data_IF_358091291022
#
_entry.id   IF_358091291022
#
_cell.length_a   1.000
_cell.length_b   1.000
_cell.length_c   1.000
_cell.angle_alpha   90.00
_cell.angle_beta   90.00
_cell.angle_gamma   90.00
#
_symmetry.space_group_name_H-M   'P 1'
#
loop_
_entity.id
_entity.type
_entity.pdbx_description
1 polymer ?
#
# COMPACT_ATOMS: atom_id res chain seq x y z
N UNK A 1 17.69 -8.55 -2.83
CA UNK A 1 16.40 -7.75 -1.67
C UNK A 1 17.14 -8.32 -0.72
N UNK A 2 17.06 -6.79 0.34
CA UNK A 2 17.17 -6.83 1.95
C UNK A 2 15.35 -6.53 2.52
N UNK A 3 15.45 -7.61 3.36
CA UNK A 3 14.05 -7.15 3.89
C UNK A 3 14.65 -6.62 5.09
N UNK A 4 13.88 -5.79 5.85
CA UNK A 4 14.05 -5.39 7.28
C UNK A 4 12.47 -5.72 8.17
N UNK A 5 12.21 -6.40 8.76
CA UNK A 5 11.20 -7.10 9.84
C UNK A 5 11.24 -6.01 11.22
N UNK A 6 10.16 -4.96 10.83
CA UNK A 6 9.83 -4.01 12.09
C UNK A 6 9.22 -4.88 13.39
N UNK A 7 8.77 -6.30 13.24
CA UNK A 7 7.35 -6.57 13.97
C UNK A 7 6.44 -6.60 13.76
N UNK A 8 5.61 -7.49 14.37
CA UNK A 8 3.85 -7.27 13.88
C UNK A 8 3.32 -8.02 12.67
N UNK A 9 4.27 -8.69 12.02
CA UNK A 9 3.95 -8.59 10.11
C UNK A 9 4.66 -7.50 9.54
N UNK A 10 4.83 -6.73 9.92
CA UNK A 10 5.41 -5.19 9.13
C UNK A 10 6.92 -5.32 8.21
N UNK A 11 7.23 -5.89 7.41
CA UNK A 11 8.21 -5.77 6.47
C UNK A 11 8.56 -4.66 5.75
N UNK A 12 9.74 -4.18 5.50
CA UNK A 12 10.38 -3.18 4.58
C UNK A 12 10.89 -3.95 3.38
N UNK A 13 10.81 -3.76 2.30
CA UNK A 13 11.77 -4.38 1.23
C UNK A 13 12.55 -2.99 0.47
N UNK A 14 13.79 -3.24 0.73
CA UNK A 14 14.12 -1.98 0.47
C UNK A 14 15.10 -2.28 -1.10
N UNK A 15 14.85 -0.94 -1.65
CA UNK A 15 14.69 -0.11 -2.99
C UNK A 15 14.50 -1.44 -4.41
N UNK A 16 13.21 -1.77 -4.22
CA UNK A 16 12.08 -2.67 -4.59
C UNK A 16 12.20 -2.29 -6.09
N UNK A 17 11.67 -0.59 -6.28
CA UNK A 17 11.58 0.40 -7.49
C UNK A 17 12.67 1.48 -7.66
N UNK A 18 13.31 1.66 -8.48
CA UNK A 18 13.89 2.81 -9.16
C UNK A 18 13.14 3.61 -9.41
N UNK A 19 13.30 5.21 -9.10
CA UNK A 19 12.32 6.34 -9.38
C UNK A 19 13.22 7.41 -9.96
N UNK A 20 12.42 7.78 -10.85
CA UNK A 20 13.43 8.93 -11.67
C UNK A 20 12.29 10.37 -10.87
N UNK A 21 12.80 10.76 -10.01
CA UNK A 21 11.80 12.12 -9.81
C UNK A 21 11.17 13.05 -10.92
N UNK A 22 12.53 13.81 -11.37
CA UNK A 22 12.49 14.57 -12.25
C UNK A 22 11.39 14.61 -13.21
N UNK A 23 10.88 13.22 -13.28
CA UNK A 23 9.95 12.83 -14.62
C UNK A 23 8.90 12.50 -14.17
N UNK A 24 8.40 12.01 -12.58
CA UNK A 24 7.83 11.09 -11.85
C UNK A 24 6.56 12.08 -10.79
N UNK A 25 7.37 12.91 -10.19
CA UNK A 25 6.94 14.09 -9.07
C UNK A 25 6.50 15.32 -9.68
N UNK A 26 6.53 15.70 -11.06
CA UNK A 26 5.92 17.14 -11.89
C UNK A 26 4.55 16.21 -12.17
N UNK A 27 4.85 15.29 -13.01
CA UNK A 27 3.62 14.16 -13.51
C UNK A 27 2.50 14.09 -12.22
N UNK A 28 2.54 13.79 -11.39
CA UNK A 28 1.82 13.13 -9.62
C UNK A 28 1.66 14.45 -9.71
N UNK A 29 2.16 15.54 -9.42
CA UNK A 29 1.87 17.09 -8.62
C UNK A 29 0.92 17.28 -9.37
N UNK A 30 0.89 17.34 -11.39
CA UNK A 30 -0.23 18.17 -11.93
C UNK A 30 -1.20 16.99 -11.62
N UNK A 31 -1.46 16.03 -11.65
CA UNK A 31 -2.53 15.00 -11.25
C UNK A 31 -3.23 15.19 -10.10
N UNK A 32 -2.62 15.49 -9.47
CA UNK A 32 -2.89 15.95 -7.44
C UNK A 32 -3.84 17.19 -8.01
N UNK A 33 -3.04 18.23 -8.46
CA UNK A 33 -3.61 19.75 -8.66
C UNK A 33 -5.28 19.43 -9.45
N UNK A 34 -5.07 18.55 -10.38
CA UNK A 34 -6.36 18.08 -11.51
C UNK A 34 -7.46 17.40 -10.71
N UNK A 35 -7.28 16.66 -9.65
CA UNK A 35 -8.22 16.50 -8.60
C UNK A 35 -8.51 17.28 -7.67
N UNK A 36 -8.07 17.85 -7.15
CA UNK A 36 -8.46 18.81 -6.44
C UNK A 36 -9.56 19.89 -6.92
N UNK A 37 -9.30 20.22 -8.30
CA UNK A 37 -10.14 20.91 -9.12
C UNK A 37 -10.92 20.28 -9.36
N UNK A 38 -10.92 19.31 -10.14
CA UNK A 38 -12.77 18.87 -9.90
C UNK A 38 -13.88 18.80 -9.13
N UNK A 39 -13.11 19.33 -7.72
CA UNK A 39 -14.14 19.05 -6.81
C UNK A 39 -14.14 20.55 -6.07
N UNK A 40 -13.19 21.36 -6.36
CA UNK A 40 -12.79 22.41 -5.66
C UNK A 40 -12.25 23.84 -6.49
N UNK A 41 -12.58 24.68 -6.30
CA UNK A 41 -11.82 25.93 -6.73
C UNK A 41 -11.05 26.73 -5.87
N UNK A 42 -9.98 26.59 -6.03
CA UNK A 42 -8.92 27.10 -5.21
C UNK A 42 -8.89 28.96 -5.39
N UNK A 43 -9.55 30.14 -4.22
CA UNK A 43 -9.15 31.64 -4.49
C UNK A 43 -7.74 32.21 -4.07
N UNK A 44 -7.56 32.68 -4.59
CA UNK A 44 -6.02 33.21 -4.46
C UNK A 44 -6.33 35.02 -3.95
N UNK A 45 -5.41 35.81 -3.63
CA UNK A 45 -5.19 36.52 -3.06
C UNK A 45 -4.51 37.40 -4.29
N UNK A 46 -4.57 39.10 -4.31
CA UNK A 46 -4.01 39.45 -5.09
C UNK A 46 -2.06 39.73 -5.49
N UNK A 47 -1.38 38.55 -4.71
CA UNK A 47 -0.02 38.15 -4.76
C UNK A 47 -0.01 37.15 -5.52
N UNK A 48 -1.57 36.29 -5.74
CA UNK A 48 -1.33 34.70 -6.34
C UNK A 48 -1.55 33.74 -5.07
N UNK A 49 -1.40 33.89 -4.22
CA UNK A 49 -1.32 32.94 -2.81
C UNK A 49 -2.46 32.54 -2.75
N UNK A 50 -2.55 31.20 -2.23
CA UNK A 50 -3.61 30.62 -1.69
C UNK A 50 -4.47 30.59 -0.78
N UNK A 51 -5.81 31.21 -0.58
CA UNK A 51 -6.38 31.36 0.82
C UNK A 51 -7.46 30.50 0.61
N UNK A 52 -8.28 30.07 0.35
CA UNK A 52 -9.48 28.81 0.76
C UNK A 52 -9.88 28.32 -0.52
N UNK A 53 -10.48 26.52 -0.48
CA UNK A 53 -11.07 26.56 -1.83
C UNK A 53 -12.47 26.45 -1.94
N UNK A 54 -13.50 26.57 -2.31
CA UNK A 54 -14.69 26.55 -2.66
C UNK A 54 -15.44 25.15 -3.39
N UNK A 55 -16.50 24.47 -3.08
CA UNK A 55 -16.99 23.33 -3.43
C UNK A 55 -18.19 24.07 -4.61
N UNK A 56 -18.45 22.67 -5.69
CA UNK A 56 -19.28 23.07 -6.80
C UNK A 56 -21.10 23.96 -5.66
N UNK A 57 -21.15 23.52 -4.42
CA UNK A 57 -21.88 24.32 -3.41
C UNK A 57 -21.70 25.27 -3.06
N UNK A 58 -21.04 25.86 -3.21
CA UNK A 58 -20.42 27.13 -2.80
C UNK A 58 -19.68 26.99 -0.83
N UNK A 59 -19.56 26.09 -0.37
CA UNK A 59 -19.01 25.74 0.80
C UNK A 59 -17.36 26.13 0.61
N UNK A 60 -17.33 26.87 1.70
CA UNK A 60 -15.87 27.22 1.66
C UNK A 60 -14.81 26.06 2.46
N UNK A 61 -14.13 25.50 2.46
CA UNK A 61 -12.71 24.25 2.86
C UNK A 61 -11.43 25.29 3.08
N UNK A 62 -10.48 25.03 4.03
CA UNK A 62 -9.49 24.93 4.35
C UNK A 62 -8.94 24.42 3.41
N UNK A 63 -7.46 25.07 3.16
CA UNK A 63 -6.78 24.31 1.96
C UNK A 63 -6.04 22.97 2.42
N UNK A 64 -5.58 22.54 3.77
CA UNK A 64 -5.49 21.68 4.43
C UNK A 64 -6.19 20.52 4.43
N UNK A 65 -8.00 20.78 3.75
CA UNK A 65 -8.93 20.05 4.07
C UNK A 65 -8.78 19.24 2.92
N UNK A 66 -8.32 19.81 1.76
CA UNK A 66 -9.01 19.66 0.29
C UNK A 66 -7.49 18.92 -0.06
N UNK A 67 -6.70 19.51 0.20
CA UNK A 67 -5.50 18.49 0.37
C UNK A 67 -5.14 17.32 0.93
N UNK A 68 -5.78 16.77 1.93
CA UNK A 68 -5.42 16.24 3.37
C UNK A 68 -4.84 15.03 2.69
N UNK A 69 -5.72 14.42 2.00
CA UNK A 69 -5.73 12.55 1.05
C UNK A 69 -6.34 12.68 0.20
N UNK A 70 -5.65 12.79 -1.04
CA UNK A 70 -6.50 12.61 -2.18
C UNK A 70 -5.74 11.41 -3.43
N UNK A 71 -6.62 10.46 -3.63
CA UNK A 71 -6.70 9.23 -4.22
C UNK A 71 -6.61 9.92 -6.14
N UNK A 72 -5.56 9.39 -6.60
CA UNK A 72 -5.68 9.71 -7.98
C UNK A 72 -5.52 8.37 -8.59
N UNK A 73 -6.87 7.97 -8.98
CA UNK A 73 -6.85 7.06 -9.89
C UNK A 73 -6.75 6.68 -11.19
N UNK A 74 -6.67 7.84 -12.00
CA UNK A 74 -6.51 7.89 -13.46
C UNK A 74 -4.91 8.38 -13.73
N UNK A 75 -3.87 7.52 -12.68
CA UNK A 75 -2.64 7.67 -12.49
C UNK A 75 -1.59 7.49 -13.58
N UNK A 76 -2.13 6.03 -14.19
CA UNK A 76 -1.64 4.98 -15.37
C UNK A 76 -2.37 6.24 -16.90
N UNK A 77 -0.88 6.22 -17.84
CA UNK A 77 -1.41 6.69 -18.96
C UNK A 77 -2.31 5.49 -19.80
N UNK A 78 -3.19 5.74 -20.99
CA UNK A 78 -3.71 4.92 -21.88
C UNK A 78 -2.68 3.95 -22.71
N UNK A 79 -1.53 4.78 -23.31
CA UNK A 79 -0.46 4.07 -24.13
C UNK A 79 0.02 3.25 -23.15
N UNK A 80 0.78 1.82 -23.58
CA UNK A 80 1.45 0.95 -22.99
C UNK A 80 2.80 1.47 -23.58
N UNK A 81 3.10 1.99 -24.30
CA UNK A 81 4.58 2.53 -24.14
C UNK A 81 5.20 3.70 -23.78
N UNK A 82 4.33 4.54 -23.10
CA UNK A 82 4.11 5.73 -22.22
C UNK A 82 5.49 5.19 -20.97
N UNK A 83 6.42 5.56 -21.08
CA UNK A 83 7.42 5.52 -19.57
C UNK A 83 6.25 5.57 -18.11
N UNK A 84 5.59 6.30 -18.44
CA UNK A 84 4.71 5.93 -16.67
C UNK A 84 4.13 5.05 -16.53
N UNK A 85 2.90 4.09 -17.65
CA UNK A 85 2.16 3.26 -17.96
C UNK A 85 3.15 1.88 -17.41
N UNK A 86 4.74 2.16 -18.35
CA UNK A 86 5.74 1.24 -17.80
C UNK A 86 6.27 1.42 -16.51
N UNK A 87 6.35 2.37 -15.84
CA UNK A 87 6.78 2.61 -14.80
C UNK A 87 5.64 1.64 -13.57
N UNK A 88 4.65 2.30 -13.90
CA UNK A 88 3.04 1.73 -12.97
C UNK A 88 3.51 0.28 -12.81
N UNK A 89 3.15 -0.42 -13.79
CA UNK A 89 3.70 -2.04 -14.36
C UNK A 89 4.91 -2.43 -13.20
N UNK A 90 5.91 -1.64 -13.50
CA UNK A 90 7.20 -2.54 -12.62
C UNK A 90 6.50 -2.08 -11.30
N UNK A 91 5.93 -1.02 -10.73
CA UNK A 91 5.88 -0.99 -8.98
C UNK A 91 4.87 -2.29 -9.17
N UNK A 92 3.82 -2.51 -10.04
CA UNK A 92 2.53 -3.85 -9.89
C UNK A 92 3.55 -4.63 -9.36
N UNK A 93 4.41 -5.33 -10.61
CA UNK A 93 5.52 -6.32 -10.55
C UNK A 93 6.34 -6.57 -9.21
N UNK A 94 6.81 -4.62 -8.95
CA UNK A 94 7.70 -5.18 -6.99
C UNK A 94 6.75 -5.70 -6.16
N UNK A 95 5.61 -5.19 -6.11
CA UNK A 95 4.58 -5.36 -4.95
C UNK A 95 3.92 -6.84 -5.00
N UNK A 96 4.07 -7.21 -6.01
CA UNK A 96 3.46 -8.81 -6.42
C UNK A 96 5.05 -9.61 -5.98
N UNK A 97 6.62 -9.59 -6.43
CA UNK A 97 7.53 -9.89 -5.95
C UNK A 97 8.04 -9.76 -4.10
N UNK A 98 7.05 -8.68 -3.60
CA UNK A 98 7.41 -8.66 -1.84
C UNK A 98 6.28 -9.22 -1.84
N UNK A 99 5.04 -10.14 -2.24
CA UNK A 99 3.79 -10.44 -1.83
C UNK A 99 4.84 -12.41 -1.72
N UNK A 100 5.13 -12.48 -2.58
CA UNK A 100 5.62 -14.28 -2.62
C UNK A 100 6.40 -14.16 -1.38
N UNK A 101 7.81 -13.17 -0.89
CA UNK A 101 8.86 -12.82 0.00
C UNK A 101 8.12 -12.57 1.24
N UNK A 102 7.09 -12.04 1.34
CA UNK A 102 5.95 -11.90 2.48
C UNK A 102 5.68 -13.42 2.77
N UNK A 103 4.90 -13.79 1.83
CA UNK A 103 4.10 -15.44 2.03
C UNK A 103 5.09 -16.23 2.88
N UNK A 104 6.52 -16.19 2.38
CA UNK A 104 7.57 -16.88 2.65
C UNK A 104 8.19 -17.24 4.15
N UNK A 105 7.58 -15.63 4.72
CA UNK A 105 7.76 -15.00 6.63
C UNK A 105 6.67 -15.89 6.96
N UNK A 106 5.37 -15.39 6.25
CA UNK A 106 4.22 -15.61 7.22
C UNK A 106 3.00 -16.52 6.30
N UNK A 107 3.57 -17.91 6.19
CA UNK A 107 2.98 -18.71 4.82
C UNK A 107 1.33 -19.02 5.19
N UNK A 108 0.68 -18.61 6.24
CA UNK A 108 -0.35 -19.04 6.71
C UNK A 108 -1.53 -17.68 6.24
N UNK A 109 -0.68 -16.43 5.48
CA UNK A 109 -1.64 -15.60 4.93
C UNK A 109 -2.42 -16.53 3.88
N UNK A 110 -0.97 -17.18 3.13
CA UNK A 110 -1.87 -17.72 1.68
C UNK A 110 -3.00 -17.80 1.36
N UNK A 111 -4.03 -18.66 2.19
CA UNK A 111 -5.44 -18.93 2.29
C UNK A 111 -6.44 -17.80 2.26
N UNK A 112 -5.44 -16.82 2.76
CA UNK A 112 -6.62 -16.02 3.24
C UNK A 112 -6.20 -14.79 1.79
N UNK A 113 -5.33 -15.13 0.97
CA UNK A 113 -5.37 -13.98 -0.35
C UNK A 113 -6.06 -14.63 -1.66
N UNK A 114 -6.92 -13.99 -2.13
CA UNK A 114 -7.64 -14.41 -3.00
C UNK A 114 -7.91 -13.35 -4.13
N UNK A 115 -7.59 -11.87 -4.06
CA UNK A 115 -7.86 -10.73 -4.96
C UNK A 115 -6.70 -9.88 -4.54
N UNK A 116 -6.02 -9.53 -5.53
CA UNK A 116 -5.15 -8.11 -5.30
C UNK A 116 -6.42 -6.99 -5.79
N UNK A 117 -5.84 -5.79 -4.97
CA UNK A 117 -6.95 -4.73 -5.47
C UNK A 117 -6.18 -4.06 -6.94
N UNK A 118 -6.66 -3.58 -7.25
CA UNK A 118 -5.94 -2.18 -7.70
C UNK A 118 -5.50 -1.09 -7.59
N UNK A 119 -3.56 -1.17 -7.76
CA UNK A 119 -2.97 0.27 -6.87
C UNK A 119 -3.61 1.57 -7.20
N UNK A 120 -3.45 2.62 -6.20
CA UNK A 120 -3.84 3.75 -6.57
C UNK A 120 -2.55 4.48 -5.72
N UNK A 121 -2.40 6.20 -6.65
CA UNK A 121 -1.46 6.98 -6.22
C UNK A 121 -2.53 8.10 -4.96
N UNK A 122 -1.51 7.56 -3.63
CA UNK A 122 -2.02 9.02 -2.68
C UNK A 122 -1.18 10.09 -2.42
N UNK A 123 -1.85 11.17 -2.84
CA UNK A 123 -1.28 12.12 -2.46
C UNK A 123 -1.59 13.07 -1.24
N UNK A 124 -0.39 13.49 -0.93
CA UNK A 124 -0.16 14.27 0.13
C UNK A 124 0.01 15.82 0.28
N UNK A 125 -0.13 17.40 0.87
CA UNK A 125 0.71 18.19 0.70
C UNK A 125 0.89 18.72 2.25
N UNK A 126 1.91 19.52 2.30
CA UNK A 126 2.18 20.17 3.23
C UNK A 126 0.92 20.78 4.07
N UNK A 127 0.69 20.28 5.60
CA UNK A 127 0.03 20.50 6.72
C UNK A 127 -0.90 19.26 6.59
N UNK A 128 -0.98 18.05 5.66
CA UNK A 128 -1.98 16.76 5.75
C UNK A 128 -1.65 15.74 6.57
N UNK A 129 -2.42 15.24 7.03
CA UNK A 129 -1.87 13.92 7.65
C UNK A 129 -3.60 13.04 7.49
N UNK A 130 -3.35 11.66 7.68
CA UNK A 130 -3.41 10.68 8.00
C UNK A 130 -3.87 10.09 9.36
N UNK A 131 -5.02 10.40 9.72
CA UNK A 131 -5.52 9.78 10.68
C UNK A 131 -5.32 8.57 11.15
N UNK A 132 -5.40 7.89 12.52
CA UNK A 132 -5.04 6.49 13.13
C UNK A 132 -6.79 5.67 12.01
N UNK A 133 -6.37 4.70 11.54
CA UNK A 133 -7.26 3.78 10.93
C UNK A 133 -6.35 2.33 10.55
N UNK A 134 -7.57 1.44 10.05
CA UNK A 134 -7.01 -0.09 9.44
C UNK A 134 -7.47 -0.05 8.75
N UNK A 135 -6.86 -0.56 7.37
CA UNK A 135 -7.42 -0.65 6.20
C UNK A 135 -7.91 -1.68 6.01
N UNK A 136 -8.62 -2.62 7.26
CA UNK A 136 -9.73 -3.28 7.29
C UNK A 136 -11.12 -3.15 8.07
N UNK A 137 -11.13 -1.44 7.82
CA UNK A 137 -12.28 -0.94 8.28
C UNK A 137 -13.70 -1.05 7.65
N UNK A 138 -14.81 -1.66 8.38
CA UNK A 138 -16.14 -1.33 8.10
C UNK A 138 -16.30 0.30 7.41
N UNK A 139 -16.97 0.43 6.21
CA UNK A 139 -17.59 1.72 6.02
C UNK A 139 -18.75 2.08 6.35
N UNK A 140 -18.44 2.52 7.96
CA UNK A 140 -20.15 2.68 8.41
C UNK A 140 -21.04 3.92 7.95
N UNK A 141 -21.88 3.82 7.50
CA UNK A 141 -22.92 5.06 7.25
C UNK A 141 -23.71 5.17 7.47
N UNK A 142 -24.18 6.23 8.91
CA UNK A 142 -25.70 6.03 9.46
C UNK A 142 -26.75 6.22 8.84
N UNK A 143 -27.46 5.42 9.61
CA UNK A 143 -29.02 5.01 8.50
C UNK A 143 -28.53 3.85 7.87
N UNK A 144 -27.60 3.79 7.18
CA UNK A 144 -27.24 2.19 6.20
C UNK A 144 -28.32 0.87 7.25
N UNK A 145 -28.51 0.24 6.34
CA UNK A 145 -29.09 -1.42 6.79
C UNK A 145 -27.37 -1.99 6.31
N UNK A 146 -27.36 -2.92 7.54
CA UNK A 146 -26.41 -4.13 7.01
C UNK A 146 -25.58 -4.72 5.88
N UNK A 147 -27.16 -4.69 4.55
CA UNK A 147 -26.66 -4.78 3.34
C UNK A 147 -25.83 -3.91 2.99
N UNK A 148 -26.13 -2.65 2.86
CA UNK A 148 -25.58 -1.27 2.29
C UNK A 148 -24.10 -1.31 3.12
N UNK A 149 -23.50 -1.87 4.03
CA UNK A 149 -22.08 -1.56 4.89
C UNK A 149 -21.22 -2.74 4.50
N UNK A 150 -20.16 -2.44 3.45
CA UNK A 150 -19.52 -3.04 2.88
C UNK A 150 -18.44 -3.33 4.04
N UNK A 151 -17.96 -4.25 4.67
CA UNK A 151 -16.84 -4.57 5.15
C UNK A 151 -15.59 -4.53 4.30
N UNK A 152 -14.29 -3.63 3.90
CA UNK A 152 -13.41 -3.65 3.46
C UNK A 152 -12.78 -4.99 3.96
N UNK A 153 -12.36 -5.98 2.88
CA UNK A 153 -11.97 -7.47 3.07
C UNK A 153 -9.99 -7.36 2.31
N UNK A 154 -9.76 -6.23 2.93
CA UNK A 154 -7.92 -6.20 2.82
C UNK A 154 -7.49 -7.09 4.00
N UNK A 155 -6.92 -8.12 3.40
CA UNK A 155 -5.65 -8.72 4.35
C UNK A 155 -4.32 -8.34 4.23
N UNK A 156 -3.99 -7.78 3.50
CA UNK A 156 -2.92 -7.17 3.13
C UNK A 156 -2.71 -5.69 2.59
N UNK A 157 -1.78 -4.71 3.28
CA UNK A 157 -2.00 -3.75 2.99
C UNK A 157 -0.04 -3.33 2.26
N UNK A 158 -0.03 -2.94 1.20
CA UNK A 158 1.62 -2.63 0.45
C UNK A 158 1.49 -0.96 0.00
N UNK A 159 2.64 -0.52 0.51
CA UNK A 159 2.45 0.74 -0.07
C UNK A 159 4.56 0.64 -0.40
N UNK A 160 4.25 1.55 -1.95
CA UNK A 160 5.92 1.94 -2.42
C UNK A 160 5.64 3.40 -2.20
N UNK A 161 6.99 4.24 -1.94
CA UNK A 161 6.86 5.57 -1.75
C UNK A 161 7.52 6.15 -2.63
N UNK A 162 7.03 7.18 -3.54
CA UNK A 162 7.83 7.27 -4.52
C UNK A 162 8.75 8.71 -4.50
N UNK A 163 8.56 9.35 -2.95
CA UNK A 163 9.58 9.95 -3.13
C UNK A 163 10.33 10.32 -1.53
N UNK A 164 11.38 10.70 -1.34
CA UNK A 164 12.06 10.55 0.12
C UNK A 164 11.51 11.62 0.64
N UNK A 165 11.65 11.52 1.93
CA UNK A 165 11.01 12.19 3.57
C UNK A 165 12.49 12.78 3.77
N UNK A 166 12.72 14.24 3.75
CA UNK A 166 14.15 14.98 4.27
C UNK A 166 13.82 14.31 5.70
N UNK A 167 15.25 15.61 6.34
CA UNK A 167 14.86 15.02 8.03
C UNK A 167 14.80 16.78 8.60
N UNK A 168 14.58 17.74 7.81
CA UNK A 168 14.55 19.40 8.14
C UNK A 168 13.67 19.81 6.59
N UNK A 169 12.99 21.06 7.19
CA UNK A 169 12.67 21.73 5.71
C UNK A 169 14.60 22.71 5.47
N UNK A 170 15.23 22.67 5.99
CA UNK A 170 16.17 23.52 5.69
C UNK A 170 16.61 22.58 4.60
N UNK A 171 16.56 21.41 4.70
CA UNK A 171 17.56 20.30 3.91
C UNK A 171 16.57 19.91 2.88
N UNK A 172 15.17 20.10 2.57
CA UNK A 172 14.41 19.13 1.76
C UNK A 172 14.53 19.82 0.42
N UNK A 173 14.94 18.72 -0.15
CA UNK A 173 15.40 18.78 -1.84
C UNK A 173 13.46 18.91 -2.32
N UNK A 174 13.67 19.75 -3.68
CA UNK A 174 12.79 20.04 -4.66
C UNK A 174 11.44 18.92 -4.95
N UNK A 175 11.86 17.37 -4.52
CA UNK A 175 11.10 16.08 -4.67
C UNK A 175 10.80 15.61 -3.39
N UNK A 176 11.22 16.63 -1.90
CA UNK A 176 10.93 15.68 -1.16
C UNK A 176 9.82 16.30 -0.76
N UNK A 177 9.86 15.68 0.96
CA UNK A 177 8.98 16.03 2.23
C UNK A 177 9.53 16.39 3.30
N UNK A 178 9.00 16.50 3.83
CA UNK A 178 9.22 16.40 5.48
C UNK A 178 7.90 15.95 6.55
N UNK A 179 8.24 15.00 7.55
CA UNK A 179 7.28 14.31 8.21
C UNK A 179 6.88 13.20 7.22
N UNK A 180 5.44 12.77 7.89
CA UNK A 180 4.95 11.73 6.87
C UNK A 180 5.23 10.50 7.15
N UNK A 181 6.00 10.20 8.50
CA UNK A 181 5.87 8.71 9.02
C UNK A 181 5.05 7.97 9.02
N UNK A 182 4.91 7.04 8.83
CA UNK A 182 3.75 6.03 8.94
C UNK A 182 4.27 5.35 10.74
N UNK A 183 3.29 5.55 11.53
CA UNK A 183 3.05 4.62 12.63
C UNK A 183 2.04 3.81 12.88
N UNK A 184 2.74 2.64 13.76
CA UNK A 184 1.68 1.91 14.25
C UNK A 184 1.73 1.73 15.84
N UNK A 185 1.08 2.31 16.39
CA UNK A 185 0.82 2.56 17.63
C UNK A 185 0.82 1.37 18.73
N UNK A 186 0.05 0.24 18.22
CA UNK A 186 0.03 -0.95 18.95
C UNK A 186 1.52 -1.98 18.88
N UNK A 187 1.68 -1.34 17.27
CA UNK A 187 3.21 -2.35 17.25
C UNK A 187 4.64 -1.95 18.31
N UNK A 188 4.51 -0.18 18.29
CA UNK A 188 5.04 0.88 18.95
C UNK A 188 5.99 1.22 17.67
N UNK A 189 6.07 1.25 16.69
CA UNK A 189 6.04 1.20 15.21
C UNK A 189 6.47 2.41 14.80
N UNK A 190 7.65 3.33 14.16
CA UNK A 190 7.18 4.25 13.44
C UNK A 190 8.58 4.56 12.67
N UNK A 191 7.89 4.21 11.31
CA UNK A 191 9.04 4.12 9.83
C UNK A 191 9.26 5.14 9.35
N UNK A 192 10.13 5.95 9.13
CA UNK A 192 10.62 7.09 7.56
C UNK A 192 10.89 6.42 6.75
N UNK A 193 9.71 6.83 5.13
CA UNK A 193 9.88 6.58 3.96
C UNK A 193 10.78 6.63 3.45
N UNK A 194 11.24 5.42 2.70
CA UNK A 194 12.51 6.32 1.56
C UNK A 194 11.82 6.07 0.10
N UNK A 195 12.61 6.57 -0.47
CA UNK A 195 12.01 6.48 -2.23
C UNK A 195 12.66 4.75 -2.19
N UNK A 196 11.58 4.29 -3.62
CA UNK A 196 11.59 2.77 -3.82
C UNK A 196 11.25 1.63 -2.85
N UNK A 197 11.39 2.13 -1.49
CA UNK A 197 10.62 0.84 -0.77
C UNK A 197 9.90 0.66 -0.81
N UNK A 198 9.17 -0.82 -0.66
CA UNK A 198 8.11 -1.42 -0.43
C UNK A 198 7.61 -1.44 1.42
N UNK A 199 6.51 -1.05 1.78
CA UNK A 199 6.13 -1.57 2.98
C UNK A 199 5.01 -2.45 3.10
N UNK A 200 4.75 -3.60 3.94
CA UNK A 200 3.77 -4.77 3.55
C UNK A 200 3.40 -4.67 5.03
N UNK A 201 2.33 -4.63 5.49
CA UNK A 201 1.25 -5.43 6.62
C UNK A 201 0.14 -5.45 6.68
N UNK A 202 -0.22 -6.46 7.65
CA UNK A 202 -1.39 -6.70 8.21
C UNK A 202 -2.22 -5.51 8.32
N UNK A 203 -3.60 -5.57 7.19
CA UNK A 203 -4.77 -4.77 7.18
C UNK A 203 -5.82 -4.76 8.49
N UNK A 204 -5.56 -5.75 9.32
CA UNK A 204 -6.25 -5.73 10.61
C UNK A 204 -5.92 -4.33 11.39
N UNK A 205 -7.12 -4.35 12.81
CA UNK A 205 -6.75 -3.52 14.05
C UNK A 205 -5.17 -3.47 14.58
N UNK A 206 -4.90 -4.83 14.30
CA UNK A 206 -3.26 -4.91 15.62
C UNK A 206 -2.42 -3.79 14.54
N UNK A 207 -2.44 -3.70 13.52
CA UNK A 207 -1.81 -2.53 12.36
C UNK A 207 -2.40 -1.24 11.96
N UNK A 208 -3.07 -1.00 12.91
CA UNK A 208 -3.44 0.20 13.36
C UNK A 208 -2.75 1.11 12.69
N UNK A 209 -2.88 2.12 12.36
CA UNK A 209 -2.02 3.19 11.77
C UNK A 209 -2.27 4.64 11.67
N UNK A 210 -1.23 5.35 11.33
CA UNK A 210 -1.58 6.94 10.45
C UNK A 210 -0.23 7.19 10.16
N UNK A 211 -0.84 8.51 9.00
CA UNK A 211 0.66 9.09 8.49
C UNK A 211 0.83 10.65 9.18
N UNK A 212 1.75 10.59 9.65
CA UNK A 212 2.30 11.87 10.77
C UNK A 212 1.81 13.20 9.67
N UNK A 213 1.79 14.35 10.51
CA UNK A 213 1.38 15.35 9.31
C UNK A 213 2.75 15.95 8.66
N UNK A 214 2.61 16.11 7.31
CA UNK A 214 3.36 16.96 6.43
C UNK A 214 4.41 18.65 7.14
N UNK A 215 4.95 18.51 7.60
CA UNK A 215 5.16 19.99 8.21
C UNK A 215 6.04 21.00 6.37
N UNK A 216 6.33 20.14 5.15
CA UNK A 216 6.43 20.59 4.00
C UNK A 216 6.50 19.41 3.10
N UNK A 217 6.43 20.22 1.91
CA UNK A 217 6.40 19.60 0.46
C UNK A 217 5.53 18.88 -0.21
N UNK A 218 5.27 17.99 -1.15
CA UNK A 218 4.11 17.10 -1.23
C UNK A 218 4.70 15.42 -0.93
N UNK A 219 4.04 14.96 -0.07
CA UNK A 219 4.41 13.31 -0.40
C UNK A 219 3.32 12.30 -1.79
N UNK A 220 3.93 11.58 -2.23
CA UNK A 220 3.27 10.48 -2.96
C UNK A 220 3.36 9.21 -2.65
N UNK A 221 2.45 8.07 -2.62
CA UNK A 221 2.81 6.75 -2.42
C UNK A 221 2.13 5.83 -3.32
N UNK A 222 2.61 5.12 -3.68
CA UNK A 222 1.55 3.63 -4.60
C UNK A 222 0.83 2.77 -3.48
N UNK A 223 -0.34 2.57 -3.68
CA UNK A 223 -0.84 1.72 -2.65
C UNK A 223 -1.41 0.95 -3.27
N UNK A 224 -1.61 -0.63 -2.89
CA UNK A 224 -2.20 -2.04 -3.12
C UNK A 224 -2.77 -2.69 -2.03
N UNK A 225 -3.90 -3.66 -2.27
CA UNK A 225 -4.17 -4.41 -1.09
C UNK A 225 -4.09 -5.96 -1.87
N UNK A 226 -4.22 -6.79 -1.18
CA UNK A 226 -4.61 -7.87 -1.22
C UNK A 226 -5.79 -8.39 -0.44
N UNK A 227 -7.07 -8.64 -0.86
CA UNK A 227 -7.95 -9.16 0.01
C UNK A 227 -8.79 -10.66 0.14
N UNK A 228 -8.90 -10.79 0.88
CA UNK A 228 -9.87 -12.35 0.41
C UNK A 228 -11.18 -11.97 0.37
N UNK A 229 -12.01 -12.80 -0.56
CA UNK A 229 -13.72 -12.81 -0.72
C UNK A 229 -13.84 -13.95 -1.45
N UNK A 230 -15.37 -13.87 -2.32
CA UNK A 230 -16.00 -14.48 -2.98
C UNK A 230 -15.26 -14.88 -4.51
N UNK A 231 -15.81 -15.73 -5.28
CA UNK A 231 -15.20 -16.36 -6.28
C UNK A 231 -15.96 -14.84 -7.28
N UNK A 232 -16.75 -13.93 -6.80
CA UNK A 232 -17.65 -12.65 -7.79
C UNK A 232 -17.09 -11.48 -7.08
N UNK A 233 -15.94 -10.94 -7.88
CA UNK A 233 -15.55 -9.72 -8.12
C UNK A 233 -16.79 -7.95 -8.09
N UNK A 234 -17.87 -8.95 -8.32
CA UNK A 234 -18.93 -8.13 -8.78
C UNK A 234 -19.30 -6.88 -7.48
N UNK A 235 -19.08 -7.62 -6.08
CA UNK A 235 -19.91 -7.26 -4.84
C UNK A 235 -18.56 -6.26 -4.38
N UNK A 236 -18.56 -5.15 -5.27
CA UNK A 236 -17.94 -3.84 -4.71
C UNK A 236 -16.75 -3.62 -3.98
N UNK A 237 -15.72 -5.12 -4.02
CA UNK A 237 -14.13 -4.80 -3.20
C UNK A 237 -13.35 -5.05 -4.24
N UNK A 238 -13.72 -5.15 -5.43
CA UNK A 238 -12.90 -5.29 -6.37
C UNK A 238 -13.57 -4.44 -7.35
N UNK A 239 -13.15 -3.03 -7.68
CA UNK A 239 -13.50 -2.72 -9.14
C UNK A 239 -13.36 -2.95 -10.41
N UNK A 240 -13.38 -4.09 -10.84
CA UNK A 240 -13.35 -5.01 -11.97
C UNK A 240 -13.73 -4.27 -13.03
N UNK A 241 -14.65 -3.26 -12.99
CA UNK A 241 -15.13 -2.42 -14.42
C UNK A 241 -14.44 -1.27 -14.50
N UNK A 242 -13.59 -0.55 -13.84
CA UNK A 242 -13.27 0.63 -13.59
C UNK A 242 -12.26 0.80 -15.08
N UNK A 243 -12.53 1.52 -16.14
CA UNK A 243 -11.76 1.74 -17.22
C UNK A 243 -10.51 2.44 -16.91
N UNK A 244 -10.81 2.60 -15.53
CA UNK A 244 -9.49 3.13 -15.47
C UNK A 244 -8.40 2.81 -14.88
N UNK A 245 -8.22 1.15 -15.17
CA UNK A 245 -7.52 0.57 -14.68
C UNK A 245 -6.58 -0.50 -15.61
N UNK A 246 -5.83 -0.37 -16.36
CA UNK A 246 -5.09 -1.07 -17.60
C UNK A 246 -4.04 -1.33 -17.27
N UNK A 247 -3.61 -1.26 -15.90
CA UNK A 247 -1.95 -2.23 -15.74
C UNK A 247 -1.87 -3.55 -15.31
N UNK A 248 -1.29 -4.18 -16.22
CA UNK A 248 -0.81 -5.80 -16.75
C UNK A 248 -1.30 -6.55 -15.42
N UNK A 249 -0.92 -6.18 -14.18
CA UNK A 249 -0.94 -7.23 -12.66
C UNK A 249 -1.85 -6.76 -11.50
N UNK A 250 -2.95 -5.78 -12.32
CA UNK A 250 -3.97 -4.95 -11.22
C UNK A 250 -4.92 -6.41 -10.73
N UNK A 251 -5.31 -7.32 -11.70
CA UNK A 251 -6.18 -8.62 -10.69
C UNK A 251 -5.31 -9.94 -10.81
N UNK A 252 -4.59 -10.40 -9.44
CA UNK A 252 -4.47 -11.49 -9.15
C UNK A 252 -5.01 -12.15 -8.62
N UNK A 253 -5.40 -13.52 -9.10
CA UNK A 253 -6.15 -14.84 -8.09
C UNK A 253 -5.59 -15.34 -7.19
N UNK A 254 -6.13 -15.68 -6.00
CA UNK A 254 -5.34 -16.92 -5.29
C UNK A 254 -4.99 -18.08 -6.27
N UNK A 255 -5.52 -18.73 -6.90
CA UNK A 255 -4.82 -19.82 -7.81
C UNK A 255 -3.56 -19.20 -8.10
N UNK A 256 -3.17 -18.36 -8.67
CA UNK A 256 -2.11 -17.63 -9.49
C UNK A 256 -1.18 -17.55 -8.36
N UNK A 257 -1.49 -16.88 -7.49
CA UNK A 257 -0.38 -16.73 -6.12
C UNK A 257 0.04 -17.99 -6.03
N UNK A 258 -0.76 -19.08 -5.42
CA UNK A 258 -0.46 -20.45 -5.00
C UNK A 258 0.75 -20.89 -6.08
N UNK A 259 -0.18 -20.92 -6.98
CA UNK A 259 1.32 -21.32 -8.03
C UNK A 259 2.65 -20.73 -8.18
N UNK A 260 2.39 -19.37 -8.37
CA UNK A 260 3.74 -18.51 -8.22
C UNK A 260 4.15 -18.98 -7.10
N UNK A 261 3.67 -18.57 -5.72
CA UNK A 261 4.89 -19.19 -4.47
C UNK A 261 5.08 -20.92 -4.75
N UNK A 262 4.34 -21.76 -4.84
CA UNK A 262 4.91 -22.96 -5.29
C UNK A 262 6.11 -23.01 -6.50
N UNK A 263 5.76 -22.65 -7.48
CA UNK A 263 7.03 -22.32 -8.23
C UNK A 263 8.31 -21.47 -7.28
N UNK A 264 8.14 -20.48 -6.52
CA UNK A 264 9.04 -19.81 -6.22
C UNK A 264 10.17 -20.66 -5.31
N UNK A 265 8.95 -21.76 -4.74
CA UNK A 265 9.78 -22.66 -3.49
C UNK A 265 10.24 -23.25 -3.87
N UNK A 266 9.88 -24.45 -5.12
CA UNK A 266 10.66 -25.07 -5.91
C UNK A 266 11.98 -25.08 -6.25
N UNK A 267 12.18 -23.75 -7.17
CA UNK A 267 13.08 -23.04 -7.70
C UNK A 267 14.42 -22.67 -6.51
N UNK A 268 13.62 -22.08 -4.93
CA UNK A 268 14.56 -21.85 -4.26
C UNK A 268 14.99 -22.72 -3.47
N UNK A 269 14.08 -23.75 -3.12
CA UNK A 269 14.50 -24.63 -2.16
C UNK A 269 14.10 -26.47 -2.52
N UNK A 270 14.21 -26.37 -4.00
CA UNK A 270 13.88 -27.80 -4.56
C UNK A 270 12.87 -28.84 -3.69
N UNK A 271 11.99 -27.53 -3.62
CA UNK A 271 10.67 -28.28 -3.17
C UNK A 271 9.25 -28.31 -3.57
N UNK A 272 8.85 -29.59 -3.81
CA UNK A 272 7.58 -29.50 -4.29
C UNK A 272 6.32 -29.04 -3.16
N UNK A 273 5.81 -28.17 -3.55
CA UNK A 273 4.32 -27.37 -2.57
C UNK A 273 3.37 -28.27 -2.85
N UNK A 274 2.52 -29.62 -2.21
CA UNK A 274 1.63 -30.00 -1.64
C UNK A 274 0.63 -29.37 -1.08
N UNK A 275 -0.69 -29.98 -1.40
CA UNK A 275 -1.92 -29.04 -0.59
C UNK A 275 -1.64 -29.29 0.89
N UNK A 276 -1.41 -29.93 1.75
CA UNK A 276 -1.01 -29.74 3.21
C UNK A 276 0.28 -29.22 3.68
N UNK A 277 1.40 -28.91 2.71
CA UNK A 277 2.47 -28.33 2.73
C UNK A 277 2.72 -26.91 3.36
N UNK A 278 1.79 -26.27 2.93
CA UNK A 278 1.11 -24.73 3.48
C UNK A 278 1.04 -24.70 4.69
N UNK A 279 0.60 -25.46 5.40
CA UNK A 279 -0.43 -25.74 6.58
C UNK A 279 0.08 -26.20 7.24
N UNK A 280 1.34 -27.29 6.86
CA UNK A 280 2.23 -27.40 7.75
C UNK A 280 3.63 -27.15 8.15
N UNK A 281 4.01 -26.38 7.29
CA UNK A 281 5.40 -25.53 7.49
C UNK A 281 5.92 -25.30 8.75
N UNK A 282 5.48 -24.35 9.50
CA UNK A 282 5.03 -23.64 10.77
C UNK A 282 4.61 -24.68 11.81
N UNK A 283 3.68 -25.51 11.49
CA UNK A 283 2.98 -26.24 12.56
C UNK A 283 2.87 -27.14 12.95
N UNK A 284 3.40 -28.32 11.48
CA UNK A 284 3.36 -29.46 11.91
C UNK A 284 4.85 -29.77 12.45
N UNK A 285 5.94 -29.17 12.57
CA UNK A 285 6.74 -29.39 13.08
C UNK A 285 7.13 -29.58 14.23
N UNK A 286 6.01 -28.75 15.02
CA UNK A 286 5.30 -28.89 16.69
C UNK A 286 4.89 -29.79 16.63
N UNK A 287 3.88 -30.42 16.39
CA UNK A 287 2.91 -31.64 16.37
C UNK A 287 3.97 -32.94 16.04
N UNK A 288 4.79 -32.87 15.59
CA UNK A 288 6.03 -34.01 15.55
C UNK A 288 7.25 -34.15 16.75
N UNK A 289 6.95 -32.74 17.24
CA UNK A 289 8.16 -32.70 18.12
C UNK A 289 7.79 -32.40 19.75
N UNK A 290 6.55 -32.22 20.22
CA UNK A 290 5.67 -31.41 20.93
C UNK A 290 6.51 -30.32 21.27
N UNK A 291 6.77 -29.61 20.42
CA UNK A 291 7.81 -28.16 20.78
C UNK A 291 6.54 -27.00 20.86
N UNK A 292 7.34 -26.17 21.51
CA UNK A 292 6.56 -24.76 21.45
C UNK A 292 6.26 -23.79 20.33
N UNK A 293 5.47 -23.16 20.48
CA UNK A 293 5.91 -22.04 18.89
C UNK A 293 7.20 -21.00 19.08
N UNK A 294 8.33 -20.60 20.37
CA UNK A 294 9.07 -20.37 20.82
C UNK A 294 10.07 -21.46 20.10
N UNK A 295 9.70 -22.72 20.13
CA UNK A 295 11.12 -23.42 19.46
C UNK A 295 11.30 -23.51 17.95
N UNK A 296 10.22 -22.84 17.68
CA UNK A 296 9.94 -23.62 16.15
C UNK A 296 10.91 -22.03 15.46
N UNK A 297 10.65 -21.17 16.43
CA UNK A 297 11.15 -19.64 16.08
C UNK A 297 12.69 -19.36 16.25
N UNK A 298 13.46 -20.36 17.05
CA UNK A 298 14.66 -20.85 17.59
C UNK A 298 15.56 -21.75 16.43
N UNK A 299 14.41 -22.81 16.17
CA UNK A 299 15.38 -23.32 15.00
C UNK A 299 15.30 -22.69 13.33
N UNK A 300 13.95 -21.74 13.72
CA UNK A 300 14.34 -21.50 12.19
C UNK A 300 15.47 -20.32 12.32
N UNK A 301 15.70 -19.30 13.12
CA UNK A 301 16.57 -18.78 12.88
C UNK A 301 18.09 -19.39 13.19
N UNK A 302 18.20 -20.32 13.58
CA UNK A 302 19.56 -21.11 13.48
C UNK A 302 20.07 -21.89 12.05
N UNK A 303 18.76 -22.05 11.08
CA UNK A 303 19.14 -22.36 10.19
C UNK A 303 19.99 -21.44 9.11
N UNK A 304 19.44 -19.86 9.76
CA UNK A 304 19.77 -18.82 8.72
C UNK A 304 21.01 -18.16 8.83
N UNK A 305 21.45 -18.43 9.73
CA UNK A 305 23.19 -17.81 9.99
C UNK A 305 24.35 -18.85 9.46
#
# INVERSE_FOLDING_TARGET
MKIENLGGGVLVFKNMVEINHDFLIPYLAELHEKVVHEDFTVIHDDDGKELYAINRSGHRYPLSDIYRVNRIMGFAPDDENDERYIFFNKCEDAVYTCLIRYIEQFPMILPSLWWRTQGHVVAYRSGSDMGFHSDNDVNYQPGAVPDMQVATRHVLGAIIYLNDSAESIEECGQYQYVGGEIEFPYLGISHKPKSGDVIMFPSNYMATHRVKELSGGSRYAYISYFSHGSEEPSRGICPSDSDSFKLKSSQVWMPEIFRDYAEYLKTKYGKDLDNHHMLTLPLNRTNKSNGTIQEVIKEKNRDDL
#
